data_IF_993366174048
#
_entry.id   IF_993366174048
#
_cell.length_a   1.000
_cell.length_b   1.000
_cell.length_c   1.000
_cell.angle_alpha   90.00
_cell.angle_beta   90.00
_cell.angle_gamma   90.00
#
_symmetry.space_group_name_H-M   'P 1'
#
loop_
_entity.id
_entity.type
_entity.pdbx_description
1 polymer ?
#
# COMPACT_ATOMS: atom_id res chain seq x y z
N UNK A 1 -22.64 -14.56 -15.23
CA UNK A 1 -21.41 -14.66 -16.18
C UNK A 1 -21.61 -12.98 -16.62
N UNK A 2 -20.85 -11.59 -15.85
CA UNK A 2 -20.99 -10.30 -16.40
C UNK A 2 -19.84 -10.34 -15.80
N UNK A 3 -18.61 -10.61 -16.95
CA UNK A 3 -17.05 -9.93 -17.29
C UNK A 3 -17.65 -8.67 -17.11
N UNK A 4 -17.55 -7.54 -16.09
CA UNK A 4 -17.41 -6.01 -16.09
C UNK A 4 -16.36 -5.88 -16.87
N UNK A 5 -17.03 -5.62 -18.28
CA UNK A 5 -16.31 -4.80 -19.51
C UNK A 5 -15.38 -3.54 -19.24
N UNK A 6 -14.62 -3.63 -18.27
CA UNK A 6 -13.70 -2.47 -18.47
C UNK A 6 -13.81 -1.18 -19.16
N UNK A 7 -14.85 0.00 -19.28
CA UNK A 7 -14.45 0.41 -19.95
C UNK A 7 -12.99 1.76 -20.25
N UNK A 8 -12.41 1.54 -21.64
CA UNK A 8 -11.37 2.33 -22.02
C UNK A 8 -11.08 3.29 -21.01
N UNK A 9 -11.81 4.51 -20.69
CA UNK A 9 -12.14 5.48 -20.08
C UNK A 9 -11.58 5.09 -18.30
N UNK A 10 -12.38 4.29 -17.84
CA UNK A 10 -11.86 3.40 -16.49
C UNK A 10 -10.78 3.35 -16.33
N UNK A 11 -9.95 2.21 -17.13
CA UNK A 11 -8.46 1.86 -16.84
C UNK A 11 -7.82 3.36 -17.30
N UNK A 12 -8.05 4.32 -17.96
CA UNK A 12 -6.99 5.40 -18.41
C UNK A 12 -7.44 6.51 -16.82
N UNK A 13 -8.17 6.49 -16.37
CA UNK A 13 -8.17 7.16 -15.51
C UNK A 13 -7.41 6.26 -14.11
N UNK A 14 -7.35 4.89 -13.88
CA UNK A 14 -6.86 4.38 -12.92
C UNK A 14 -5.20 4.56 -13.29
N UNK A 15 -4.64 4.72 -14.67
CA UNK A 15 -3.46 5.38 -14.66
C UNK A 15 -2.90 7.00 -14.47
N UNK A 16 -2.59 6.93 -12.79
CA UNK A 16 -2.12 8.29 -12.77
C UNK A 16 -0.64 8.89 -12.63
N UNK A 17 -0.32 9.37 -13.61
CA UNK A 17 1.08 10.22 -14.23
C UNK A 17 1.57 10.86 -13.32
N UNK A 18 0.59 11.67 -12.81
CA UNK A 18 1.16 12.41 -12.34
C UNK A 18 0.01 13.05 -10.94
N UNK A 19 0.12 12.58 -9.50
CA UNK A 19 -0.93 12.19 -8.73
C UNK A 19 -1.18 13.69 -7.96
N UNK A 20 -2.12 14.45 -7.94
CA UNK A 20 -2.59 15.59 -7.74
C UNK A 20 -3.13 15.62 -6.08
N UNK A 21 -3.21 16.58 -5.16
CA UNK A 21 -3.54 16.37 -4.41
C UNK A 21 -5.18 15.47 -4.06
N UNK A 22 -6.07 15.54 -4.94
CA UNK A 22 -7.54 15.38 -4.69
C UNK A 22 -7.13 13.79 -5.77
N UNK A 23 -6.38 13.11 -6.09
CA UNK A 23 -5.89 11.82 -6.23
C UNK A 23 -5.42 11.04 -4.72
N UNK A 24 -4.68 11.81 -4.03
CA UNK A 24 -4.10 11.53 -2.91
C UNK A 24 -5.28 11.46 -1.76
N UNK A 25 -5.80 12.56 -1.83
CA UNK A 25 -7.51 12.66 -0.90
C UNK A 25 -8.27 11.56 -1.05
N UNK A 26 -8.36 10.96 -2.68
CA UNK A 26 -9.14 9.79 -2.56
C UNK A 26 -8.64 8.75 -1.69
N UNK A 27 -7.00 8.27 -2.11
CA UNK A 27 -6.79 7.18 -1.64
C UNK A 27 -6.82 7.26 -0.10
N UNK A 28 -6.73 8.43 0.84
CA UNK A 28 -6.78 7.86 2.44
C UNK A 28 -8.29 8.28 2.32
N UNK A 29 -9.49 8.11 1.62
CA UNK A 29 -10.28 8.21 2.38
C UNK A 29 -11.21 6.71 1.95
N UNK A 30 -12.26 6.41 2.77
CA UNK A 30 -12.89 5.24 2.59
C UNK A 30 -14.37 5.37 2.23
N UNK A 31 -14.06 5.36 0.61
CA UNK A 31 -16.00 4.65 0.37
C UNK A 31 -16.59 3.90 1.70
N UNK A 32 -17.53 3.74 1.67
CA UNK A 32 -18.83 2.54 2.28
C UNK A 32 -18.84 1.80 1.12
N UNK A 33 -18.54 1.65 0.20
CA UNK A 33 -18.82 0.63 -0.93
C UNK A 33 -17.21 -0.56 -0.86
N UNK A 34 -16.62 0.08 -0.39
CA UNK A 34 -15.22 -0.96 -0.36
C UNK A 34 -15.20 -1.78 0.38
N UNK A 35 -14.89 -3.08 -0.11
CA UNK A 35 -14.93 -4.46 0.21
C UNK A 35 -14.39 -4.23 1.47
N UNK A 36 -15.19 -4.64 2.79
CA UNK A 36 -14.38 -5.05 3.92
C UNK A 36 -14.67 -6.51 4.92
N UNK A 37 -14.30 -6.80 5.61
CA UNK A 37 -14.43 -7.76 6.60
C UNK A 37 -16.31 -8.63 6.40
N UNK A 38 -16.45 -9.85 6.33
CA UNK A 38 -18.09 -10.49 5.65
C UNK A 38 -18.08 -10.24 3.75
N UNK A 39 -17.24 -9.09 3.10
CA UNK A 39 -17.83 -9.51 1.96
C UNK A 39 -16.85 -10.82 1.65
N UNK A 40 -17.79 -11.12 0.20
CA UNK A 40 -16.83 -12.23 -0.62
C UNK A 40 -16.19 -11.43 -1.66
N UNK A 41 -14.97 -11.76 -1.60
CA UNK A 41 -14.14 -11.53 -2.91
C UNK A 41 -14.41 -11.80 -4.45
N UNK A 42 -14.14 -10.66 -5.06
CA UNK A 42 -14.49 -10.75 -6.58
C UNK A 42 -13.30 -11.72 -6.93
N UNK A 43 -13.94 -12.24 -7.96
CA UNK A 43 -12.70 -13.45 -9.15
C UNK A 43 -11.47 -12.28 -9.44
N UNK A 44 -10.37 -13.71 -9.09
CA UNK A 44 -9.22 -12.75 -9.13
C UNK A 44 -8.61 -14.22 -10.35
N UNK A 45 -7.87 -13.88 -10.89
CA UNK A 45 -7.12 -14.52 -11.93
C UNK A 45 -5.60 -13.53 -12.34
N UNK A 46 -4.52 -13.74 -11.83
CA UNK A 46 -3.16 -12.66 -11.65
C UNK A 46 -2.28 -14.07 -12.15
N UNK A 47 -1.32 -13.28 -13.41
CA UNK A 47 -0.30 -13.96 -13.21
C UNK A 47 0.71 -13.60 -11.94
N UNK A 48 1.72 -14.29 -11.79
CA UNK A 48 3.07 -14.18 -10.59
C UNK A 48 3.56 -13.96 -11.61
N UNK A 49 5.22 -13.22 -10.92
CA UNK A 49 6.41 -13.27 -11.51
C UNK A 49 7.19 -13.66 -10.71
N UNK A 50 7.19 -15.23 -10.99
CA UNK A 50 7.40 -16.74 -10.65
C UNK A 50 7.24 -17.23 -11.80
N UNK A 51 6.07 -17.11 -12.77
CA UNK A 51 5.50 -17.42 -13.68
C UNK A 51 4.55 -18.36 -13.10
N UNK A 52 3.79 -18.42 -12.23
CA UNK A 52 2.97 -19.20 -11.48
C UNK A 52 1.34 -17.99 -12.16
N UNK A 53 0.68 -18.97 -10.97
CA UNK A 53 -1.18 -17.70 -10.89
C UNK A 53 -1.60 -17.66 -9.74
N UNK A 54 -2.29 -16.72 -9.15
CA UNK A 54 -3.30 -16.31 -7.84
C UNK A 54 -4.52 -15.94 -8.20
N UNK A 55 -5.48 -17.16 -7.87
CA UNK A 55 -6.90 -17.17 -8.31
C UNK A 55 -7.54 -17.23 -6.99
N UNK A 56 -8.75 -16.81 -7.35
CA UNK A 56 -9.86 -17.42 -6.00
C UNK A 56 -10.18 -19.12 -5.94
N UNK A 57 -10.24 -19.55 -7.26
CA UNK A 57 -10.21 -20.81 -7.06
C UNK A 57 -9.04 -21.69 -6.46
N UNK A 58 -8.06 -21.07 -6.70
CA UNK A 58 -6.56 -21.75 -5.86
C UNK A 58 -6.85 -21.40 -3.94
N UNK A 59 -7.41 -20.16 -3.62
CA UNK A 59 -7.78 -19.81 -2.21
C UNK A 59 -8.38 -20.72 -1.62
N UNK A 60 -9.60 -21.75 -2.72
CA UNK A 60 -10.41 -22.35 -1.78
C UNK A 60 -9.70 -23.93 -2.00
N UNK A 61 -9.39 -24.56 -3.14
CA UNK A 61 -8.53 -25.35 -3.47
C UNK A 61 -7.22 -25.88 -2.27
N UNK A 62 -6.42 -24.54 -2.28
CA UNK A 62 -5.44 -24.24 -1.03
C UNK A 62 -5.45 -25.38 0.32
N UNK A 63 -7.08 -24.82 0.84
CA UNK A 63 -7.97 -24.77 1.95
C UNK A 63 -6.78 -24.27 3.20
N UNK A 64 -6.32 -22.87 2.74
CA UNK A 64 -5.21 -22.02 3.19
C UNK A 64 -5.54 -20.57 3.32
N UNK A 65 -6.34 -19.83 4.29
CA UNK A 65 -6.02 -18.79 4.67
C UNK A 65 -5.14 -18.06 4.04
N UNK A 66 -5.45 -16.96 3.36
CA UNK A 66 -4.47 -15.56 2.44
C UNK A 66 -4.23 -14.24 3.08
N UNK A 67 -3.17 -13.45 3.20
CA UNK A 67 -2.57 -12.78 3.90
C UNK A 67 -2.81 -11.97 2.31
N UNK A 68 -3.39 -11.12 1.65
CA UNK A 68 -3.64 -9.73 0.62
C UNK A 68 -3.34 -8.74 0.55
N UNK A 69 -1.91 -8.47 0.15
CA UNK A 69 -1.58 -6.66 0.36
C UNK A 69 -1.50 -6.59 -0.89
N UNK A 70 -2.64 -5.34 -1.13
CA UNK A 70 -2.19 -4.84 -2.67
C UNK A 70 -0.96 -3.58 -1.79
N UNK A 71 0.38 -3.48 -3.14
CA UNK A 71 1.28 -2.78 -3.13
C UNK A 71 2.17 -1.70 -4.76
N UNK A 72 2.66 -1.10 -4.45
CA UNK A 72 3.15 -0.77 -5.47
C UNK A 72 4.71 -0.20 -4.88
N UNK A 73 5.78 0.09 -5.37
CA UNK A 73 7.56 0.11 -5.51
C UNK A 73 7.22 1.45 -5.07
N UNK A 74 6.10 2.67 -5.18
CA UNK A 74 6.54 3.63 -5.43
C UNK A 74 5.84 4.22 -4.45
N UNK A 75 5.28 3.83 -3.48
CA UNK A 75 4.22 3.57 -2.43
C UNK A 75 5.07 3.91 -1.16
N UNK A 76 5.35 5.03 0.04
CA UNK A 76 5.83 5.02 1.00
C UNK A 76 5.11 4.32 1.90
N UNK A 77 3.83 3.58 1.60
CA UNK A 77 2.91 2.79 3.05
C UNK A 77 3.92 1.63 2.37
N UNK A 78 3.55 0.91 1.49
CA UNK A 78 4.26 -0.17 1.25
C UNK A 78 5.67 -0.42 1.30
N UNK A 79 6.57 0.42 1.11
CA UNK A 79 7.45 0.75 1.28
C UNK A 79 7.91 0.83 2.95
N UNK A 80 6.91 1.23 3.85
CA UNK A 80 6.86 0.94 5.34
C UNK A 80 6.77 -0.29 6.19
N UNK A 81 6.04 -1.19 5.18
CA UNK A 81 5.43 -2.24 5.43
C UNK A 81 5.97 -3.15 5.00
N UNK A 82 6.77 -3.30 4.34
CA UNK A 82 7.84 -4.14 3.71
C UNK A 82 8.36 -5.31 4.29
N UNK A 83 9.87 -4.84 5.48
CA UNK A 83 10.55 -5.51 6.13
C UNK A 83 9.10 -6.07 6.95
N UNK A 84 7.90 -5.54 7.83
CA UNK A 84 7.27 -6.30 8.84
C UNK A 84 6.34 -7.29 8.21
N UNK A 85 6.05 -7.42 6.59
CA UNK A 85 5.13 -8.23 6.07
C UNK A 85 6.34 -9.32 6.06
N UNK A 86 7.71 -9.95 5.60
CA UNK A 86 8.79 -10.54 5.34
C UNK A 86 8.80 -10.96 7.21
N UNK A 87 8.76 -10.22 8.10
CA UNK A 87 8.66 -10.75 9.52
C UNK A 87 7.26 -11.48 10.04
N UNK A 88 6.20 -11.10 9.22
CA UNK A 88 5.03 -11.99 9.59
C UNK A 88 5.02 -13.16 8.85
N UNK A 89 5.66 -12.91 7.59
CA UNK A 89 6.00 -14.48 6.59
C UNK A 89 6.25 -15.70 7.34
N UNK A 90 7.66 -15.13 8.29
CA UNK A 90 8.18 -16.07 8.93
C UNK A 90 7.87 -16.55 9.99
N UNK A 91 6.92 -16.06 10.19
CA UNK A 91 5.76 -16.37 11.75
C UNK A 91 4.72 -17.48 11.37
N UNK A 92 4.14 -16.57 10.39
CA UNK A 92 2.75 -17.38 9.89
C UNK A 92 2.84 -18.14 8.42
N UNK A 93 3.70 -17.58 7.43
CA UNK A 93 3.77 -18.62 6.07
C UNK A 93 3.76 -19.81 5.85
N UNK A 94 3.90 -20.46 6.89
CA UNK A 94 3.34 -22.13 6.99
C UNK A 94 1.55 -22.12 7.15
N UNK A 95 1.22 -21.59 7.85
CA UNK A 95 -0.35 -21.54 8.21
C UNK A 95 -1.41 -20.37 7.35
N UNK A 96 -0.63 -19.56 6.52
CA UNK A 96 -1.39 -18.41 6.04
C UNK A 96 -0.31 -18.03 4.64
N UNK A 97 -0.78 -18.49 3.48
CA UNK A 97 -0.65 -17.53 2.09
C UNK A 97 -0.38 -16.84 1.99
N UNK A 98 0.96 -16.00 1.52
CA UNK A 98 1.21 -14.56 1.53
C UNK A 98 1.43 -14.26 0.24
N UNK A 99 0.37 -13.17 -0.41
CA UNK A 99 0.30 -12.33 -1.31
C UNK A 99 0.70 -11.08 -1.44
N UNK A 100 1.31 -10.69 -2.26
CA UNK A 100 1.25 -8.81 -2.55
C UNK A 100 1.40 -8.86 -4.09
N UNK A 101 -0.36 -8.06 -3.80
CA UNK A 101 -0.92 -7.85 -5.61
C UNK A 101 0.01 -6.35 -6.03
N UNK A 102 1.12 -6.44 -6.99
CA UNK A 102 1.46 -5.36 -7.58
C UNK A 102 0.20 -4.35 -8.50
N UNK A 103 -0.36 -2.98 -8.21
CA UNK A 103 -0.55 -2.34 -8.18
C UNK A 103 -0.23 -1.41 -9.42
N UNK A 104 -1.14 -0.19 -9.67
CA UNK A 104 -0.81 1.00 -10.09
C UNK A 104 0.24 1.57 -9.08
N UNK A 105 1.55 2.43 -9.40
CA UNK A 105 2.25 3.32 -8.85
C UNK A 105 1.20 4.16 -8.63
N UNK A 106 1.60 4.62 -7.20
CA UNK A 106 1.32 5.39 -6.03
C UNK A 106 2.23 6.92 -6.52
N UNK A 107 3.15 6.94 -6.81
CA UNK A 107 3.73 7.75 -7.09
C UNK A 107 5.06 7.87 -8.27
N UNK A 108 4.48 7.62 -9.44
CA UNK A 108 5.41 7.39 -10.74
C UNK A 108 6.20 8.28 -10.50
N UNK A 109 7.38 7.92 -11.31
CA UNK A 109 8.65 9.16 -11.86
C UNK A 109 9.63 8.57 -13.33
N UNK A 110 10.24 9.17 -13.17
CA UNK A 110 11.48 8.64 -14.31
C UNK A 110 11.88 7.09 -14.62
N UNK A 111 11.78 6.57 -13.05
CA UNK A 111 12.69 5.14 -13.14
C UNK A 111 11.67 4.54 -12.92
N UNK A 112 10.79 4.87 -12.01
CA UNK A 112 9.49 3.91 -12.28
C UNK A 112 8.25 4.61 -12.94
N UNK A 113 7.66 4.72 -13.80
CA UNK A 113 6.38 5.26 -14.84
C UNK A 113 5.31 4.05 -14.07
N UNK A 114 4.20 4.78 -15.01
CA UNK A 114 3.09 4.32 -14.80
C UNK A 114 2.83 3.52 -15.97
N UNK A 115 3.23 1.62 -15.75
CA UNK A 115 3.01 0.35 -17.29
C UNK A 115 1.76 1.06 -17.89
N UNK A 116 2.20 0.94 -18.91
CA UNK A 116 1.46 1.24 -20.42
C UNK A 116 1.11 -0.58 -21.12
N UNK A 117 1.98 -1.18 -21.03
CA UNK A 117 2.11 -2.70 -21.43
C UNK A 117 2.37 -3.34 -20.31
N UNK A 118 1.76 -4.93 -20.41
CA UNK A 118 1.59 -5.92 -19.45
C UNK A 118 3.18 -6.11 -19.07
N UNK A 119 4.26 -6.10 -20.04
CA UNK A 119 5.52 -6.57 -19.68
C UNK A 119 6.27 -5.55 -18.85
N UNK A 120 5.63 -3.87 -19.33
CA UNK A 120 5.77 -3.10 -18.24
C UNK A 120 5.28 -3.72 -16.85
N UNK A 121 4.53 -3.57 -16.71
CA UNK A 121 3.59 -3.78 -15.59
C UNK A 121 4.15 -5.33 -14.50
N UNK A 122 4.85 -6.55 -15.59
CA UNK A 122 5.52 -7.35 -14.89
C UNK A 122 7.11 -7.09 -14.19
N UNK A 123 7.69 -5.84 -14.97
CA UNK A 123 8.56 -5.34 -14.75
C UNK A 123 8.68 -4.36 -13.16
N UNK A 124 8.00 -3.66 -13.59
CA UNK A 124 7.90 -3.22 -12.30
C UNK A 124 7.19 -4.52 -10.98
N UNK A 125 6.17 -5.47 -10.79
CA UNK A 125 6.03 -6.18 -10.09
C UNK A 125 6.97 -7.02 -9.80
N UNK A 126 8.12 -7.28 -10.43
CA UNK A 126 9.27 -7.90 -9.96
C UNK A 126 10.54 -7.07 -9.59
N UNK A 127 10.22 -5.87 -9.95
CA UNK A 127 11.43 -4.44 -9.05
C UNK A 127 11.03 -4.42 -7.86
N UNK A 128 9.22 -4.09 -7.24
CA UNK A 128 8.96 -4.29 -5.66
C UNK A 128 9.61 -5.54 -5.51
N UNK A 129 9.06 -6.76 -5.91
CA UNK A 129 9.56 -8.49 -5.43
C UNK A 129 10.91 -7.94 -4.84
N UNK A 130 11.98 -8.01 -6.14
CA UNK A 130 13.55 -7.79 -5.78
C UNK A 130 13.81 -6.68 -4.70
N UNK A 131 13.20 -5.84 -4.88
CA UNK A 131 13.62 -4.48 -3.84
C UNK A 131 13.18 -4.88 -2.16
N UNK A 132 12.41 -5.35 -1.94
CA UNK A 132 11.67 -5.83 -0.78
C UNK A 132 12.51 -7.41 0.06
N UNK A 133 12.86 -7.84 -1.16
CA UNK A 133 13.10 -9.34 -1.08
C UNK A 133 12.42 -10.48 -0.60
N UNK A 134 11.12 -9.92 -1.08
CA UNK A 134 9.87 -10.72 -0.58
C UNK A 134 10.03 -12.49 -1.33
N UNK A 135 9.99 -13.26 -0.22
CA UNK A 135 10.21 -14.79 -0.80
C UNK A 135 8.78 -15.53 -1.07
N UNK A 136 8.04 -14.72 -0.97
CA UNK A 136 6.41 -15.14 -1.63
C UNK A 136 6.08 -14.56 -2.44
N UNK A 137 5.03 -15.27 -2.93
CA UNK A 137 4.11 -14.60 -4.14
C UNK A 137 3.92 -13.10 -4.17
N UNK A 138 4.61 -12.76 -5.68
CA UNK A 138 3.98 -11.49 -5.92
C UNK A 138 3.15 -11.29 -6.89
N UNK A 139 1.93 -11.18 -7.32
CA UNK A 139 1.20 -11.46 -8.16
C UNK A 139 1.07 -10.28 -8.92
N UNK A 140 0.36 -10.03 -9.94
CA UNK A 140 0.47 -8.50 -11.25
C UNK A 140 -0.83 -8.18 -11.81
N UNK A 141 -1.70 -7.47 -11.25
CA UNK A 141 -2.60 -6.71 -11.94
C UNK A 141 -2.67 -6.59 -13.19
N UNK A 142 -3.39 -6.26 -13.39
CA UNK A 142 -3.52 -5.92 -15.62
C UNK A 142 -3.05 -4.39 -15.24
N UNK A 143 -2.85 -3.52 -16.15
CA UNK A 143 -2.60 -2.12 -16.56
C UNK A 143 -3.81 -1.13 -16.22
N UNK A 144 -5.06 -1.75 -16.33
CA UNK A 144 -6.24 -1.13 -15.89
C UNK A 144 -6.90 -1.63 -14.36
N UNK A 145 -6.00 -2.38 -13.58
CA UNK A 145 -6.30 -2.53 -12.33
C UNK A 145 -7.86 -3.04 -11.72
N UNK A 146 -7.96 -3.88 -12.85
CA UNK A 146 -9.05 -4.95 -12.58
C UNK A 146 -9.58 -4.86 -11.55
N UNK A 147 -8.72 -6.14 -10.59
CA UNK A 147 -9.01 -6.26 -9.24
C UNK A 147 -8.57 -5.38 -8.12
N UNK A 148 -7.68 -4.48 -8.37
CA UNK A 148 -7.61 -3.34 -7.55
C UNK A 148 -8.44 -2.40 -7.46
N UNK A 149 -9.61 -1.81 -8.81
CA UNK A 149 -10.25 -1.39 -8.43
C UNK A 149 -11.43 -1.96 -7.52
N UNK A 150 -11.50 -3.23 -8.11
CA UNK A 150 -12.77 -4.29 -7.12
C UNK A 150 -12.73 -4.23 -5.60
N UNK A 151 -11.08 -3.76 -5.06
CA UNK A 151 -10.99 -3.40 -3.42
C UNK A 151 -11.35 -2.16 -3.84
N UNK A 152 -11.13 -1.42 -4.30
CA UNK A 152 -11.40 0.40 -3.41
C UNK A 152 -10.10 1.05 -3.93
N UNK A 153 -9.26 0.63 -5.15
CA UNK A 153 -7.66 1.40 -5.08
C UNK A 153 -7.13 1.85 -4.78
N UNK A 154 -6.83 1.65 -3.32
CA UNK A 154 -6.10 2.20 -2.54
C UNK A 154 -4.61 1.69 -2.63
N UNK A 155 -3.46 2.13 -2.99
CA UNK A 155 -2.37 1.51 -3.13
C UNK A 155 -1.39 0.61 -2.03
N UNK A 156 -1.98 0.46 -1.15
CA UNK A 156 -0.96 -0.26 0.40
C UNK A 156 -1.85 -0.77 1.34
N UNK A 157 -3.07 -1.39 0.73
CA UNK A 157 -4.69 -1.92 1.69
C UNK A 157 -4.29 -3.51 1.86
N UNK A 158 -4.41 -4.08 3.03
CA UNK A 158 -4.53 -5.42 3.19
C UNK A 158 -5.60 -5.99 3.73
N UNK A 159 -5.72 -7.20 3.16
CA UNK A 159 -7.07 -8.17 3.45
C UNK A 159 -6.95 -9.52 4.05
N UNK A 160 -7.06 -9.94 5.28
CA UNK A 160 -7.20 -11.69 5.63
C UNK A 160 -8.45 -12.05 4.48
N UNK A 161 -8.04 -13.10 4.00
CA UNK A 161 -9.28 -13.90 3.48
C UNK A 161 -9.15 -15.33 4.02
N UNK A 162 -10.38 -15.71 4.06
CA UNK A 162 -10.65 -17.01 4.35
C UNK A 162 -10.34 -18.47 3.50
N UNK A 163 -10.52 -19.71 3.69
CA UNK A 163 -10.54 -20.42 2.03
C UNK A 163 -11.52 -19.99 1.66
N UNK A 164 -12.54 -20.00 1.99
CA UNK A 164 -14.05 -19.82 1.49
C UNK A 164 -14.24 -18.92 0.46
N UNK A 165 -13.51 -17.75 0.55
CA UNK A 165 -13.01 -16.63 -0.22
C UNK A 165 -13.93 -15.53 0.33
N UNK A 166 -14.10 -15.35 1.72
CA UNK A 166 -14.41 -14.47 2.42
C UNK A 166 -13.63 -13.69 3.29
N UNK A 167 -13.39 -12.34 2.78
CA UNK A 167 -12.68 -11.47 3.86
C UNK A 167 -12.86 -11.67 5.59
N UNK A 168 -11.72 -11.98 6.16
CA UNK A 168 -12.23 -11.68 7.59
C UNK A 168 -11.68 -10.75 8.40
N UNK A 169 -10.91 -10.01 7.64
CA UNK A 169 -9.78 -9.01 8.42
C UNK A 169 -9.72 -7.78 7.01
N UNK A 170 -9.54 -6.78 7.66
CA UNK A 170 -9.70 -5.56 6.77
C UNK A 170 -8.23 -4.35 7.48
N UNK A 171 -6.97 -4.60 7.02
CA UNK A 171 -6.35 -3.28 7.38
C UNK A 171 -6.48 -2.38 6.12
N UNK A 172 -6.91 -0.78 6.61
CA UNK A 172 -6.85 -0.12 5.51
C UNK A 172 -5.51 0.70 4.62
N UNK A 173 -4.47 0.42 5.99
CA UNK A 173 -2.98 0.35 5.16
C UNK A 173 -2.23 -0.75 5.82
N UNK A 174 -1.49 -1.43 4.62
CA UNK A 174 -1.05 -2.73 5.16
C UNK A 174 0.07 -2.07 5.89
N UNK A 175 0.44 -1.38 6.67
CA UNK A 175 1.87 -0.72 7.53
C UNK A 175 1.28 -0.83 8.99
N UNK A 176 -0.27 -0.99 8.95
CA UNK A 176 -0.75 -1.51 10.52
C UNK A 176 -0.18 -2.76 10.53
N UNK A 177 0.94 -3.34 11.45
CA UNK A 177 1.65 -4.52 11.25
C UNK A 177 1.13 -4.94 13.09
N UNK A 178 0.84 -4.44 13.75
CA UNK A 178 0.34 -4.91 14.94
C UNK A 178 -0.66 -5.56 14.87
N UNK A 179 -2.01 -4.69 14.63
CA UNK A 179 -3.16 -5.28 14.37
C UNK A 179 -3.64 -6.47 12.99
N UNK A 180 -2.89 -6.05 12.10
CA UNK A 180 -2.37 -7.38 10.98
C UNK A 180 -1.93 -8.95 11.66
N UNK A 181 -1.01 -8.50 12.67
CA UNK A 181 -0.08 -9.81 13.51
C UNK A 181 -1.42 -10.30 14.01
N UNK A 182 -1.72 -9.84 14.90
CA UNK A 182 -3.49 -10.63 15.75
C UNK A 182 -4.39 -10.92 15.02
N UNK A 183 -4.89 -10.44 13.97
CA UNK A 183 -5.86 -10.84 13.18
C UNK A 183 -5.30 -12.37 12.46
N UNK A 184 -3.73 -12.33 12.14
CA UNK A 184 -3.23 -13.38 11.21
C UNK A 184 -3.19 -14.57 12.80
N UNK A 185 -2.55 -14.14 14.00
CA UNK A 185 -2.77 -14.63 14.77
C UNK A 185 -4.16 -15.61 15.27
N UNK A 186 -5.02 -14.85 15.24
CA UNK A 186 -6.74 -15.04 15.45
C UNK A 186 -7.04 -16.04 14.85
N UNK A 187 -6.46 -15.68 13.19
CA UNK A 187 -6.98 -16.86 12.13
C UNK A 187 -6.45 -18.30 12.27
N UNK A 188 -5.23 -18.55 12.68
CA UNK A 188 -4.33 -19.17 12.95
C UNK A 188 -4.84 -19.94 13.93
N UNK A 189 -5.58 -19.86 15.06
CA UNK A 189 -6.42 -19.94 16.37
C UNK A 189 -7.61 -20.58 15.75
N UNK A 190 -7.94 -20.16 14.56
CA UNK A 190 -9.23 -20.76 14.22
C UNK A 190 -10.55 -19.76 15.04
N UNK A 191 -9.94 -18.79 15.08
CA UNK A 191 -10.87 -17.56 16.08
C UNK A 191 -10.94 -16.33 14.72
N UNK A 192 -12.29 -15.72 14.59
CA UNK A 192 -12.38 -14.21 14.23
C UNK A 192 -11.74 -13.27 14.91
N UNK A 193 -10.96 -12.50 13.90
CA UNK A 193 -10.64 -11.41 14.16
C UNK A 193 -11.21 -10.19 14.75
N UNK A 194 -10.66 -9.70 16.06
CA UNK A 194 -11.22 -8.15 16.50
C UNK A 194 -10.28 -7.79 16.56
N UNK A 195 -10.56 -6.42 16.33
CA UNK A 195 -11.15 -5.97 15.40
C UNK A 195 -11.40 -6.56 14.00
N UNK A 196 -12.33 -6.64 13.45
CA UNK A 196 -12.43 -6.82 12.05
C UNK A 196 -12.06 -5.53 10.78
N UNK A 197 -11.62 -5.23 11.37
CA UNK A 197 -11.41 -3.54 10.12
C UNK A 197 -10.72 -2.46 11.13
N UNK A 198 -9.40 -2.33 10.46
CA UNK A 198 -8.27 -1.18 10.83
C UNK A 198 -8.16 -0.07 9.73
N UNK A 199 -8.29 1.07 10.52
CA UNK A 199 -7.94 2.12 9.98
C UNK A 199 -6.65 2.86 9.73
N UNK A 200 -6.73 3.84 11.31
CA UNK A 200 -5.56 4.05 12.15
C UNK A 200 -4.79 5.01 10.74
N UNK A 201 -5.35 6.05 10.30
CA UNK A 201 -4.84 6.55 9.03
C UNK A 201 -3.94 7.41 9.42
N UNK A 202 -3.87 8.30 10.36
CA UNK A 202 -2.58 9.37 11.14
C UNK A 202 -1.43 8.53 11.39
N UNK A 203 -1.80 7.58 12.01
CA UNK A 203 -0.39 6.36 12.48
C UNK A 203 0.51 5.82 11.22
N UNK A 204 -0.41 5.49 10.36
CA UNK A 204 -0.06 4.64 8.85
C UNK A 204 1.18 5.90 8.32
N UNK A 205 -0.16 7.17 7.66
CA UNK A 205 0.86 8.32 7.80
C UNK A 205 2.48 8.66 8.56
N UNK A 206 2.13 8.92 9.47
CA UNK A 206 3.25 9.19 10.45
C UNK A 206 4.52 7.90 10.82
N UNK A 207 4.18 6.63 10.39
CA UNK A 207 5.08 5.41 9.86
C UNK A 207 5.60 5.57 8.32
N UNK A 208 5.00 5.85 7.39
CA UNK A 208 6.00 6.15 6.17
C UNK A 208 6.63 7.22 5.57
N UNK A 209 6.81 8.05 6.47
CA UNK A 209 7.64 9.70 6.58
C UNK A 209 8.91 8.82 6.54
N UNK A 210 9.50 7.84 7.63
CA UNK A 210 10.74 7.33 7.99
C UNK A 210 11.05 6.61 6.55
N UNK A 211 10.29 6.18 5.69
CA UNK A 211 10.08 5.48 4.65
C UNK A 211 10.31 5.94 2.71
N UNK A 212 9.58 7.36 2.99
CA UNK A 212 8.78 8.14 2.26
C UNK A 212 9.93 8.34 0.97
N UNK A 213 11.77 8.50 1.83
CA UNK A 213 12.27 9.08 0.53
C UNK A 213 12.87 7.33 -0.66
N UNK A 214 12.67 6.71 0.28
CA UNK A 214 12.97 5.19 -0.67
C UNK A 214 12.51 5.03 -1.59
N UNK A 215 10.86 4.91 -0.94
CA UNK A 215 10.02 4.50 -2.20
C UNK A 215 10.48 5.57 -3.15
N UNK A 216 10.18 7.16 -3.16
CA UNK A 216 10.18 8.24 -4.43
C UNK A 216 11.93 8.35 -4.86
N UNK A 217 12.80 7.58 -4.07
CA UNK A 217 14.02 7.43 -5.01
C UNK A 217 13.98 6.58 -5.97
N UNK A 218 13.28 5.34 -5.53
CA UNK A 218 12.55 4.26 -6.66
C UNK A 218 11.81 4.48 -7.59
N UNK A 219 11.30 5.39 -7.10
CA UNK A 219 10.33 6.20 -8.34
C UNK A 219 11.04 7.22 -9.70
N UNK A 220 11.95 7.91 -9.01
CA UNK A 220 13.12 8.61 -9.70
C UNK A 220 13.04 9.74 -9.59
N UNK A 221 13.93 10.69 -10.89
CA UNK A 221 13.23 11.98 -10.71
C UNK A 221 11.58 12.35 -10.98
N UNK A 222 11.14 13.70 -10.66
CA UNK A 222 9.89 14.22 -10.63
C UNK A 222 9.04 13.37 -9.47
N UNK A 223 8.93 12.35 -8.87
CA UNK A 223 8.18 11.85 -8.01
C UNK A 223 8.15 12.80 -6.62
N UNK A 224 9.15 13.34 -6.13
CA UNK A 224 8.78 14.11 -4.86
C UNK A 224 8.79 15.94 -5.65
N UNK A 225 9.00 16.11 -6.97
CA UNK A 225 8.69 17.49 -7.49
C UNK A 225 6.70 17.49 -7.06
N UNK A 226 6.47 16.56 -7.89
CA UNK A 226 4.61 16.18 -7.98
C UNK A 226 4.07 16.12 -6.21
N UNK A 227 5.36 15.11 -5.39
CA UNK A 227 4.27 15.89 -4.00
C UNK A 227 4.34 16.71 -3.62
N UNK A 228 5.44 17.59 -3.87
CA UNK A 228 5.43 18.83 -3.48
C UNK A 228 4.31 20.07 -3.46
N UNK A 229 4.07 19.39 -4.76
CA UNK A 229 2.90 20.19 -5.64
C UNK A 229 1.69 19.64 -5.05
N UNK A 230 0.92 18.59 -4.87
CA UNK A 230 0.03 18.03 -4.32
C UNK A 230 -0.15 17.97 -2.86
N UNK A 231 0.97 17.51 -1.99
CA UNK A 231 1.00 18.10 -0.67
C UNK A 231 2.27 18.76 0.01
N UNK A 232 2.26 20.02 -0.34
CA UNK A 232 3.83 20.65 0.21
C UNK A 232 4.14 20.59 1.70
N UNK A 233 2.58 19.96 3.15
CA UNK A 233 3.30 19.82 4.56
C UNK A 233 3.69 18.78 4.61
N UNK A 234 3.54 17.55 3.69
CA UNK A 234 3.86 16.19 3.99
C UNK A 234 5.43 16.36 2.93
N UNK A 235 5.34 16.55 1.85
CA UNK A 235 6.78 16.95 1.44
C UNK A 235 7.83 17.64 1.84
N UNK A 236 7.20 18.22 2.60
CA UNK A 236 8.11 18.85 3.63
C UNK A 236 9.01 18.32 4.95
N UNK A 237 7.36 17.56 5.58
CA UNK A 237 7.61 16.49 6.48
C UNK A 237 8.86 15.05 6.57
N UNK A 238 8.90 14.52 4.57
CA UNK A 238 9.99 14.10 3.93
C UNK A 238 11.23 14.37 3.86
N UNK A 239 11.26 15.53 3.53
CA UNK A 239 12.77 16.15 3.35
C UNK A 239 13.20 16.48 4.20
N UNK A 240 12.60 16.94 5.64
CA UNK A 240 12.98 17.12 6.51
C UNK A 240 13.72 15.68 7.34
N UNK A 241 13.19 14.58 6.83
CA UNK A 241 13.48 13.29 7.61
C UNK A 241 14.63 13.24 7.07
N UNK A 242 15.57 13.39 5.83
CA UNK A 242 16.70 13.01 5.33
C UNK A 242 17.49 13.53 6.51
N UNK A 243 17.35 14.45 7.46
CA UNK A 243 18.27 15.34 8.35
C UNK A 243 18.83 13.96 9.56
N UNK A 244 17.29 12.74 9.29
CA UNK A 244 17.95 11.92 10.62
C UNK A 244 18.31 10.34 9.20
N UNK A 245 18.83 10.51 8.54
CA UNK A 245 18.91 9.88 7.37
C UNK A 245 20.22 8.74 8.43
N UNK A 246 20.88 8.48 9.55
CA UNK A 246 21.97 8.26 10.11
C UNK A 246 21.15 7.44 10.82
N UNK A 247 20.05 7.49 11.65
CA UNK A 247 19.29 6.70 12.36
C UNK A 247 19.13 5.58 11.38
N UNK A 248 18.11 4.65 12.25
CA UNK A 248 17.40 3.69 11.74
C UNK A 248 15.65 4.14 11.43
N UNK A 249 14.76 3.78 10.45
CA UNK A 249 13.71 4.35 9.95
C UNK A 249 12.77 4.36 11.06
N UNK A 250 13.04 3.17 11.89
CA UNK A 250 12.17 3.29 13.35
C UNK A 250 12.57 4.44 14.31
N UNK A 251 13.91 5.21 14.29
CA UNK A 251 13.85 6.14 15.46
C UNK A 251 13.67 7.51 14.72
N UNK A 252 13.68 7.79 13.21
CA UNK A 252 13.36 9.01 12.45
C UNK A 252 12.41 9.68 12.76
N UNK A 253 11.43 8.89 12.62
CA UNK A 253 10.02 9.46 13.19
C UNK A 253 9.59 10.64 14.04
N UNK A 254 9.71 10.31 15.01
CA UNK A 254 9.86 10.88 16.33
C UNK A 254 10.36 12.40 16.00
N UNK A 255 11.63 12.67 16.03
CA UNK A 255 12.29 13.73 15.87
C UNK A 255 11.92 14.79 14.68
N UNK A 256 11.83 13.67 13.46
CA UNK A 256 10.87 14.17 12.53
C UNK A 256 9.86 15.51 12.25
N UNK A 257 8.90 14.55 13.38
CA UNK A 257 7.48 15.12 13.29
C UNK A 257 7.81 16.46 14.62
N UNK A 258 8.62 16.09 15.60
CA UNK A 258 8.85 16.86 16.37
C UNK A 258 9.25 18.75 16.19
N UNK A 259 10.22 17.90 15.63
CA UNK A 259 10.67 19.77 14.20
C UNK A 259 9.78 20.05 13.48
N UNK A 260 9.21 19.37 12.88
CA UNK A 260 7.72 19.41 12.05
C UNK A 260 6.51 20.25 12.64
N UNK A 261 6.38 20.29 13.98
CA UNK A 261 5.16 20.36 14.99
C UNK A 261 5.88 22.21 15.49
N UNK A 262 7.21 21.99 15.83
CA UNK A 262 8.07 22.78 15.81
C UNK A 262 7.63 24.12 15.06
N UNK A 263 8.46 23.86 14.13
CA UNK A 263 8.04 24.73 12.66
C UNK A 263 6.67 25.27 12.30
N UNK A 264 5.71 24.44 12.44
CA UNK A 264 4.49 24.61 12.08
C UNK A 264 3.69 25.94 13.32
N UNK A 265 4.51 25.46 14.82
CA UNK A 265 4.21 26.62 15.85
C UNK A 265 4.73 27.99 15.81
N UNK A 266 5.88 27.87 15.35
CA UNK A 266 6.66 28.98 15.14
C UNK A 266 6.17 30.03 14.24
N UNK A 267 5.76 29.42 12.52
CA UNK A 267 4.94 29.56 11.84
C UNK A 267 3.65 30.43 12.11
N UNK A 268 2.80 30.08 13.07
CA UNK A 268 1.51 30.22 13.09
C UNK A 268 1.91 31.37 14.70
N UNK A 269 2.83 31.68 15.00
CA UNK A 269 3.56 32.73 16.24
C UNK A 269 3.58 34.05 15.48
N UNK A 270 5.03 33.88 14.63
CA UNK A 270 5.28 34.57 13.90
C UNK A 270 4.03 35.66 12.85
N UNK A 271 2.93 34.68 12.28
CA UNK A 271 1.57 34.99 11.56
C UNK A 271 1.08 35.40 12.28
N UNK A 272 0.56 35.42 13.60
CA UNK A 272 -0.17 36.64 14.87
C UNK A 272 0.81 37.52 15.12
N UNK A 273 1.60 37.67 15.49
CA UNK A 273 2.43 38.93 15.41
C UNK A 273 2.47 40.05 14.38
N UNK A 274 2.41 39.61 13.21
CA UNK A 274 2.80 40.27 11.99
C UNK A 274 1.08 40.60 11.90
N UNK A 275 -0.15 40.19 12.12
CA UNK A 275 -1.53 40.72 12.31
C UNK A 275 -1.82 41.61 13.37
N UNK A 276 -0.96 42.26 14.35
CA UNK A 276 -0.95 43.05 15.38
C UNK A 276 -0.36 44.01 14.95
#
# INVERSE_FOLDING_TARGET
MTTARTTRGEGTRYRIDRPTFADIMRDLRIPGGDLGAGDRIPHIDLPTTDAGRFSSESIAADGCPVLLVFGSLTCPVTESAGRGLLDLHRTYGDAIRFVVVNVREAHPGADTPQPRMIDEKMRNARALKSHHGFGFEVAVDGIDGTVHRAFGTRPSSAYIIDPSGTIVFRAHWSNRLEPLEEALRAVVAGRAPSPTNVGQTTRALTRMTAYADTALAAAGRGALRDFWRAAPPVAAMITLSRLFRSLPSERRVAPTVAITLALCAAAVSSGLLVLQ
#
